data_IF_102945442606
#
_entry.id   IF_102945442606
#
_cell.length_a   1.000
_cell.length_b   1.000
_cell.length_c   1.000
_cell.angle_alpha   90.00
_cell.angle_beta   90.00
_cell.angle_gamma   90.00
#
_symmetry.space_group_name_H-M   'P 1'
#
loop_
_entity.id
_entity.type
_entity.pdbx_description
1 polymer ?
#
# COMPACT_ATOMS: atom_id res chain seq x y z
N UNK A 1 24.53 -3.29 -3.60
CA UNK A 1 24.04 -4.62 -2.98
C UNK A 1 23.01 -4.05 -1.92
N UNK A 2 21.89 -4.37 -2.21
CA UNK A 2 21.12 -4.36 -0.95
C UNK A 2 21.34 -5.74 0.58
N UNK A 3 21.10 -5.26 1.56
CA UNK A 3 22.00 -5.43 2.67
C UNK A 3 21.14 -6.82 3.64
N UNK A 4 20.77 -6.97 2.70
CA UNK A 4 19.44 -8.41 2.91
C UNK A 4 17.77 -7.88 3.61
N UNK A 5 17.54 -6.25 3.97
CA UNK A 5 16.99 -6.01 5.54
C UNK A 5 15.74 -6.09 4.73
N UNK A 6 14.67 -6.93 4.97
CA UNK A 6 13.38 -5.90 4.64
C UNK A 6 12.53 -4.89 5.02
N UNK A 7 12.46 -4.31 4.57
CA UNK A 7 11.73 -3.12 4.28
C UNK A 7 10.52 -2.92 4.13
N UNK A 8 9.79 -3.09 5.13
CA UNK A 8 8.27 -2.68 5.41
C UNK A 8 7.94 -1.39 5.12
N UNK A 9 7.32 -1.46 4.14
CA UNK A 9 6.52 -0.07 3.73
C UNK A 9 5.13 0.04 4.59
N UNK A 10 4.96 0.58 5.27
CA UNK A 10 3.65 0.39 6.12
C UNK A 10 2.71 1.51 5.09
N UNK A 11 2.46 2.06 4.36
CA UNK A 11 1.67 3.09 3.42
C UNK A 11 1.50 1.72 2.53
N UNK A 12 2.11 1.47 2.25
CA UNK A 12 1.79 0.05 0.85
C UNK A 12 1.63 -1.27 1.45
N UNK A 13 1.66 -1.58 2.74
CA UNK A 13 1.06 -3.10 3.34
C UNK A 13 -0.35 -2.90 3.64
N UNK A 14 -1.12 -4.01 2.83
CA UNK A 14 -2.43 -3.94 2.94
C UNK A 14 -2.67 -4.94 4.19
N UNK A 15 -2.00 -5.43 5.22
CA UNK A 15 -2.22 -5.90 6.08
C UNK A 15 -2.76 -7.70 5.91
N UNK A 16 -2.37 -8.10 4.61
CA UNK A 16 -2.99 -9.78 4.30
C UNK A 16 -2.16 -10.73 5.17
N UNK A 17 -1.38 -10.68 6.20
CA UNK A 17 -0.71 -11.21 6.81
C UNK A 17 0.40 -12.24 6.25
N UNK A 18 0.38 -12.67 4.91
CA UNK A 18 1.63 -13.11 4.05
C UNK A 18 3.08 -13.37 4.61
N UNK A 19 3.36 -11.75 5.03
CA UNK A 19 4.87 -12.01 5.42
C UNK A 19 4.76 -12.50 6.66
N UNK A 20 4.06 -12.31 7.70
CA UNK A 20 4.11 -13.19 9.16
C UNK A 20 3.70 -14.50 8.68
N UNK A 21 3.51 -15.10 7.99
CA UNK A 21 2.77 -16.22 8.18
C UNK A 21 4.31 -17.10 7.17
N UNK A 22 4.58 -16.51 6.49
CA UNK A 22 5.67 -17.16 5.78
C UNK A 22 6.89 -17.10 6.25
N UNK A 23 7.30 -16.46 7.12
CA UNK A 23 8.39 -16.45 8.17
C UNK A 23 8.84 -17.65 9.34
N UNK A 24 9.66 -18.31 9.08
CA UNK A 24 10.10 -19.57 9.79
C UNK A 24 10.42 -18.61 11.02
N UNK A 25 11.09 -18.06 11.02
CA UNK A 25 11.80 -17.65 12.28
C UNK A 25 10.94 -16.74 13.39
N UNK A 26 9.57 -16.48 13.19
CA UNK A 26 8.63 -15.40 13.46
C UNK A 26 8.66 -13.87 13.67
N UNK A 27 9.82 -13.35 12.74
CA UNK A 27 10.44 -12.19 13.28
C UNK A 27 9.29 -11.11 12.54
N UNK A 28 8.18 -11.75 12.29
CA UNK A 28 7.43 -10.72 11.86
C UNK A 28 5.68 -10.55 12.79
N UNK A 29 5.53 -9.59 13.11
CA UNK A 29 3.82 -9.82 14.11
C UNK A 29 2.66 -9.14 13.30
N UNK A 30 1.45 -9.85 13.11
CA UNK A 30 0.45 -8.61 12.53
C UNK A 30 0.36 -7.76 13.99
N UNK A 31 -0.34 -6.86 14.24
CA UNK A 31 -0.42 -6.05 14.80
C UNK A 31 -1.84 -5.10 14.63
N UNK A 32 -2.67 -4.43 15.19
CA UNK A 32 -3.96 -3.58 14.64
C UNK A 32 -3.04 -2.68 14.48
N UNK A 33 -3.61 -1.35 13.30
CA UNK A 33 -3.36 0.00 12.85
C UNK A 33 -3.72 0.50 14.31
N UNK A 34 -3.55 1.72 14.31
CA UNK A 34 -3.84 2.95 15.55
C UNK A 34 -4.88 3.89 14.89
N UNK A 35 -4.74 3.56 13.41
CA UNK A 35 -5.54 4.15 12.23
C UNK A 35 -5.99 3.05 11.16
N UNK A 36 -6.77 2.28 11.02
CA UNK A 36 -7.07 1.38 10.07
C UNK A 36 -8.02 2.46 8.89
N UNK A 37 -7.85 2.43 7.54
CA UNK A 37 -8.10 3.08 6.37
C UNK A 37 -9.42 2.48 6.57
N UNK A 38 -10.65 3.67 6.55
CA UNK A 38 -11.84 3.06 6.30
C UNK A 38 -12.31 2.96 5.01
N UNK A 39 -12.98 1.48 4.61
CA UNK A 39 -13.36 1.60 3.49
C UNK A 39 -14.50 2.51 3.05
N UNK A 40 -14.66 2.47 1.87
CA UNK A 40 -15.45 3.73 1.78
C UNK A 40 -17.27 3.42 2.05
N UNK A 41 -18.05 4.23 2.34
CA UNK A 41 -19.20 3.47 3.08
C UNK A 41 -20.05 3.36 1.76
N UNK A 42 -19.85 3.82 0.47
CA UNK A 42 -20.72 2.69 -1.06
C UNK A 42 -19.73 2.55 -1.93
N UNK A 43 -19.96 1.23 -2.97
CA UNK A 43 -19.31 1.39 -3.59
C UNK A 43 -18.99 2.39 -4.80
N UNK A 44 -19.87 3.16 -5.20
CA UNK A 44 -20.06 4.71 -5.93
C UNK A 44 -18.85 5.38 -5.06
N UNK A 45 -18.54 5.65 -3.96
CA UNK A 45 -17.87 6.74 -3.31
C UNK A 45 -16.60 5.40 -3.40
N UNK A 46 -16.38 4.78 -3.43
CA UNK A 46 -14.86 3.32 -3.78
C UNK A 46 -14.72 3.73 -5.17
N UNK A 47 -15.46 3.32 -5.84
CA UNK A 47 -15.40 3.73 -7.54
C UNK A 47 -15.05 5.36 -7.56
N UNK A 48 -15.35 6.42 -7.14
CA UNK A 48 -14.81 7.61 -7.24
C UNK A 48 -13.65 8.03 -6.90
N UNK A 49 -13.04 6.93 -5.85
CA UNK A 49 -11.86 7.08 -5.43
C UNK A 49 -10.60 6.52 -6.38
N UNK A 50 -11.30 5.17 -6.75
CA UNK A 50 -10.28 4.58 -7.27
C UNK A 50 -10.06 5.08 -8.76
N UNK A 51 -11.39 5.88 -9.17
CA UNK A 51 -11.20 6.27 -10.74
C UNK A 51 -10.23 7.75 -10.93
N UNK A 52 -10.37 8.26 -9.44
CA UNK A 52 -9.81 9.19 -9.30
C UNK A 52 -8.01 9.29 -9.07
N UNK A 53 -7.69 8.59 -8.41
CA UNK A 53 -6.23 7.91 -8.11
C UNK A 53 -5.94 7.26 -9.58
N UNK A 54 -6.54 6.16 -10.38
CA UNK A 54 -6.36 5.51 -11.71
C UNK A 54 -5.76 7.30 -12.74
N UNK A 55 -6.36 8.23 -12.63
CA UNK A 55 -6.26 9.35 -13.31
C UNK A 55 -5.33 9.79 -12.95
N UNK A 56 -5.23 10.17 -11.75
CA UNK A 56 -3.51 10.75 -11.43
C UNK A 56 -2.59 10.00 -12.29
N UNK A 57 -2.45 8.82 -11.54
CA UNK A 57 -1.60 7.58 -11.49
C UNK A 57 -0.97 7.74 -13.57
N UNK A 58 -2.20 7.75 -14.33
CA UNK A 58 -1.88 7.71 -15.65
C UNK A 58 -1.58 9.04 -16.29
N UNK A 59 -1.74 10.47 -15.55
CA UNK A 59 -1.14 11.74 -15.94
C UNK A 59 0.14 12.02 -15.50
N UNK A 60 0.24 11.28 -14.14
CA UNK A 60 1.53 11.33 -13.96
C UNK A 60 2.31 10.98 -14.68
N UNK A 61 2.21 10.08 -14.77
CA UNK A 61 3.01 8.90 -15.65
C UNK A 61 3.54 9.08 -16.94
N UNK A 62 2.49 10.48 -17.85
CA UNK A 62 2.59 10.96 -18.65
C UNK A 62 3.36 11.64 -18.91
N UNK A 63 3.86 12.64 -17.80
CA UNK A 63 4.27 13.57 -17.93
C UNK A 63 5.79 13.76 -16.72
N UNK A 64 5.86 12.75 -16.44
CA UNK A 64 7.56 12.28 -15.46
C UNK A 64 7.28 10.84 -15.81
N UNK A 65 7.34 10.25 -17.01
CA UNK A 65 7.75 8.69 -16.94
C UNK A 65 7.19 7.88 -15.89
N UNK A 66 6.81 8.48 -14.68
CA UNK A 66 6.96 7.88 -13.19
C UNK A 66 6.09 7.75 -12.86
N UNK A 67 5.39 6.91 -11.90
CA UNK A 67 4.07 7.40 -10.82
C UNK A 67 4.29 7.81 -9.89
N UNK A 68 3.23 8.17 -9.12
CA UNK A 68 3.10 9.53 -7.83
C UNK A 68 3.82 8.00 -6.76
N UNK A 69 5.19 8.24 -6.16
CA UNK A 69 5.97 8.04 -4.97
C UNK A 69 4.58 8.08 -4.07
N UNK A 70 4.68 6.85 -3.37
CA UNK A 70 3.98 6.85 -2.22
C UNK A 70 5.06 7.47 -1.22
N UNK A 71 3.97 8.58 -0.48
CA UNK A 71 4.83 9.85 0.46
C UNK A 71 5.35 8.84 1.67
N UNK A 72 6.71 9.08 1.51
CA UNK A 72 7.77 9.01 2.88
C UNK A 72 7.30 9.00 4.26
#
# INVERSE_FOLDING_TARGET
MDDGALLMDGERCIGCGHCASACPEEAIQMAPRSNPPRPAATNDALWAKIRREAMVGMVTRRLFGRGPRASA
#
